data_IF_888896190130
#
_entry.id   IF_888896190130
#
_cell.length_a   1.000
_cell.length_b   1.000
_cell.length_c   1.000
_cell.angle_alpha   90.00
_cell.angle_beta   90.00
_cell.angle_gamma   90.00
#
_symmetry.space_group_name_H-M   'P 1'
#
loop_
_entity.id
_entity.type
_entity.pdbx_description
1 polymer ?
#
# COMPACT_ATOMS: atom_id res chain seq x y z
N UNK A 1 -1.53 -32.35 24.35
CA UNK A 1 -0.47 -31.63 24.80
C UNK A 1 -0.59 -29.70 24.58
N UNK A 2 -0.08 -29.20 25.19
CA UNK A 2 -0.59 -27.99 25.41
C UNK A 2 0.69 -27.37 24.70
N UNK A 3 -0.25 -26.32 24.08
CA UNK A 3 0.31 -24.98 23.15
C UNK A 3 1.39 -24.13 23.79
N UNK A 4 2.37 -24.52 22.71
CA UNK A 4 3.50 -23.24 22.79
C UNK A 4 3.21 -22.22 22.80
N UNK A 5 3.28 -21.43 23.82
CA UNK A 5 3.10 -20.21 23.37
C UNK A 5 4.01 -19.78 22.58
N UNK A 6 3.44 -18.73 22.22
CA UNK A 6 3.96 -17.65 20.69
C UNK A 6 5.42 -17.03 21.38
N UNK A 7 6.45 -17.76 20.56
CA UNK A 7 7.60 -16.63 20.87
C UNK A 7 7.27 -15.12 20.89
N UNK A 8 8.18 -14.56 21.58
CA UNK A 8 7.96 -12.54 22.03
C UNK A 8 8.04 -12.57 20.35
N UNK A 9 8.72 -12.94 19.61
CA UNK A 9 8.81 -12.75 18.26
C UNK A 9 7.76 -12.79 17.49
N UNK A 10 7.28 -14.09 17.40
CA UNK A 10 5.71 -14.31 17.45
C UNK A 10 5.07 -13.53 17.03
N UNK A 11 4.86 -13.29 18.73
CA UNK A 11 3.82 -12.26 19.12
C UNK A 11 4.24 -10.80 18.12
N UNK A 12 5.63 -10.33 18.62
CA UNK A 12 5.99 -8.76 17.54
C UNK A 12 5.39 -8.77 16.47
N UNK A 13 5.84 -10.21 15.74
CA UNK A 13 5.38 -10.25 13.93
C UNK A 13 3.75 -10.29 13.96
N UNK A 14 3.62 -10.74 15.14
CA UNK A 14 1.56 -10.74 14.33
C UNK A 14 1.41 -9.34 14.51
N UNK A 15 1.81 -8.92 15.83
CA UNK A 15 1.18 -7.53 15.79
C UNK A 15 1.57 -6.11 14.90
N UNK A 16 2.69 -6.50 14.50
CA UNK A 16 2.62 -5.87 13.14
C UNK A 16 2.40 -6.18 11.99
N UNK A 17 1.75 -7.06 11.51
CA UNK A 17 1.13 -7.63 10.40
C UNK A 17 -0.39 -6.77 11.12
N UNK A 18 -0.86 -7.21 12.10
CA UNK A 18 -1.93 -6.47 12.27
C UNK A 18 -1.60 -5.03 12.14
N UNK A 19 -1.07 -4.27 13.20
CA UNK A 19 -0.90 -2.60 12.35
C UNK A 19 -1.20 -2.56 11.36
N UNK A 20 -0.06 -3.42 10.43
CA UNK A 20 -0.12 -2.59 8.98
C UNK A 20 -1.75 -3.46 7.94
N UNK A 21 -2.70 -4.24 8.42
CA UNK A 21 -4.22 -4.78 8.03
C UNK A 21 -4.55 -3.41 8.70
N UNK A 22 -4.41 -2.98 9.80
CA UNK A 22 -5.19 -1.46 10.22
C UNK A 22 -5.16 -0.56 9.18
N UNK A 23 -4.01 -0.11 9.14
CA UNK A 23 -3.67 0.62 8.43
C UNK A 23 -4.18 1.05 6.74
N UNK A 24 -3.78 -0.62 6.31
CA UNK A 24 -4.27 -1.02 4.90
C UNK A 24 -5.73 -0.50 4.90
N UNK A 25 -6.48 -1.22 5.81
CA UNK A 25 -8.39 -1.12 6.15
C UNK A 25 -8.83 0.39 6.11
N UNK A 26 -7.59 1.28 7.58
CA UNK A 26 -8.09 2.72 6.93
C UNK A 26 -8.29 3.60 5.87
N UNK A 27 -6.89 2.80 4.39
CA UNK A 27 -7.30 4.00 3.28
C UNK A 27 -8.22 3.35 2.49
N UNK A 28 -8.33 1.62 2.80
CA UNK A 28 -9.95 1.39 1.68
C UNK A 28 -9.40 0.85 0.55
N UNK A 29 -9.99 -0.51 -0.03
CA UNK A 29 -9.38 -0.70 -1.58
C UNK A 29 -8.03 -1.95 -1.06
N UNK A 30 -7.55 -1.93 -0.41
CA UNK A 30 -6.46 -2.40 0.11
C UNK A 30 -6.52 -3.80 0.97
N UNK A 31 -6.17 -4.97 0.72
CA UNK A 31 -5.83 -6.26 1.59
C UNK A 31 -4.18 -6.28 1.70
N UNK A 32 -4.07 -6.92 2.62
CA UNK A 32 -2.77 -7.47 3.39
C UNK A 32 -2.67 -9.12 3.51
N UNK A 33 -2.21 -9.92 2.42
CA UNK A 33 -2.11 -10.98 2.49
C UNK A 33 -0.38 -11.32 3.21
N UNK A 34 -0.53 -12.06 4.06
CA UNK A 34 0.48 -13.08 5.40
C UNK A 34 1.52 -13.95 4.35
N UNK A 35 1.05 -14.43 3.77
CA UNK A 35 1.70 -15.63 3.23
C UNK A 35 1.46 -15.77 1.65
N UNK A 36 2.11 -15.34 0.84
CA UNK A 36 3.70 -14.27 0.91
C UNK A 36 3.26 -12.75 1.87
N UNK A 37 3.71 -12.15 1.88
CA UNK A 37 3.50 -10.97 2.39
C UNK A 37 3.13 -10.18 1.30
N UNK A 38 2.17 -9.88 1.29
CA UNK A 38 1.28 -8.89 -0.18
C UNK A 38 1.01 -7.97 -0.13
N UNK A 39 0.48 -6.94 -0.73
CA UNK A 39 -0.52 -6.13 -1.10
C UNK A 39 -1.20 -6.44 -1.79
N UNK A 40 -2.51 -6.11 -1.94
CA UNK A 40 -3.62 -7.10 -2.71
C UNK A 40 -4.79 -6.54 -2.94
N UNK A 41 -5.08 -5.78 -4.18
CA UNK A 41 -6.44 -4.75 -4.56
C UNK A 41 -6.76 -5.66 -6.01
N UNK A 42 -8.42 -5.43 -5.77
CA UNK A 42 -8.77 -6.18 -7.09
C UNK A 42 -8.73 -5.20 -8.28
N UNK A 43 -8.74 -6.42 -8.92
CA UNK A 43 -8.46 -5.81 -10.47
C UNK A 43 -6.92 -5.40 -10.87
N UNK A 44 -5.91 -5.60 -9.45
CA UNK A 44 -4.23 -4.77 -10.02
C UNK A 44 -3.38 -6.27 -9.14
N UNK A 45 -1.98 -5.75 -9.67
CA UNK A 45 -0.80 -6.79 -9.44
C UNK A 45 -0.90 -6.81 -7.97
N UNK A 46 -0.37 -7.88 -7.12
CA UNK A 46 -0.11 -8.05 -5.96
C UNK A 46 1.11 -7.98 -5.62
N UNK A 47 1.74 -6.63 -4.95
CA UNK A 47 2.80 -6.14 -4.83
C UNK A 47 3.33 -6.74 -3.50
N UNK A 48 4.54 -7.25 -3.04
CA UNK A 48 5.69 -7.27 -1.93
C UNK A 48 5.51 -6.13 -1.28
N UNK A 49 5.26 -6.22 0.38
CA UNK A 49 5.58 -5.43 1.07
C UNK A 49 6.97 -4.83 1.30
N UNK A 50 7.71 -6.36 1.49
CA UNK A 50 9.03 -5.95 1.83
C UNK A 50 9.79 -5.24 0.44
N UNK A 51 10.50 -3.80 1.06
CA UNK A 51 11.08 -3.34 -0.19
C UNK A 51 9.84 -2.15 -0.68
N UNK A 52 8.64 -2.25 -0.28
CA UNK A 52 7.65 -1.72 -0.96
C UNK A 52 7.82 0.33 -0.49
N UNK A 53 7.67 0.65 -1.87
CA UNK A 53 7.73 2.56 -1.87
C UNK A 53 6.39 3.07 -1.50
N UNK A 54 5.72 3.27 -0.73
CA UNK A 54 4.48 3.85 -0.33
C UNK A 54 4.21 5.91 -1.32
N UNK A 55 3.55 6.12 -2.15
CA UNK A 55 3.53 7.79 -2.42
C UNK A 55 2.25 8.14 -2.18
N UNK A 56 1.82 9.44 -2.04
CA UNK A 56 0.25 9.62 -1.53
C UNK A 56 0.69 10.65 -2.21
N UNK A 57 -0.52 11.33 -3.02
CA UNK A 57 -0.33 12.05 -4.14
C UNK A 57 -2.13 13.00 -4.09
N UNK A 58 -1.61 14.35 -4.06
CA UNK A 58 -2.95 15.30 -4.25
C UNK A 58 -3.06 15.55 -5.59
N UNK A 59 -4.10 15.67 -6.36
CA UNK A 59 -4.68 16.09 -7.54
C UNK A 59 -3.56 16.18 -8.78
N UNK A 60 -3.05 17.24 -9.24
CA UNK A 60 -2.54 17.69 -10.39
C UNK A 60 -0.98 17.06 -10.66
N UNK A 61 -0.22 16.86 -9.44
CA UNK A 61 1.06 16.33 -8.78
C UNK A 61 1.16 14.88 -8.86
N UNK A 62 -0.21 14.37 -8.46
CA UNK A 62 -0.27 13.07 -8.80
C UNK A 62 -0.14 12.50 -10.57
N UNK A 63 -0.42 13.30 -10.98
CA UNK A 63 -0.95 12.92 -12.71
C UNK A 63 0.42 12.73 -13.26
N UNK A 64 1.87 13.90 -13.03
CA UNK A 64 2.80 13.55 -13.51
C UNK A 64 3.65 12.58 -13.18
N UNK A 65 3.90 12.55 -11.73
CA UNK A 65 4.74 11.26 -11.20
C UNK A 65 3.67 10.13 -11.27
N UNK A 66 2.66 9.72 -10.81
CA UNK A 66 1.92 8.65 -11.15
C UNK A 66 1.94 7.98 -12.72
N UNK A 67 1.58 9.15 -13.55
CA UNK A 67 1.73 8.60 -15.12
C UNK A 67 2.94 7.93 -15.69
N UNK A 68 3.99 8.91 -15.15
CA UNK A 68 5.11 8.06 -15.37
C UNK A 68 5.54 6.96 -15.14
N UNK A 69 5.52 6.64 -13.40
CA UNK A 69 5.39 5.36 -13.12
C UNK A 69 4.60 4.19 -13.36
N UNK A 70 3.28 4.52 -13.50
CA UNK A 70 2.70 3.79 -14.19
C UNK A 70 2.57 3.11 -15.13
N UNK A 71 2.82 4.06 -16.16
CA UNK A 71 3.16 3.94 -17.54
C UNK A 71 4.03 2.99 -17.57
N UNK A 72 5.17 3.14 -17.00
CA UNK A 72 6.18 1.96 -16.84
C UNK A 72 5.87 0.51 -16.36
N UNK A 73 5.10 0.68 -15.54
CA UNK A 73 4.49 -0.75 -14.48
C UNK A 73 3.11 -1.47 -15.29
N UNK A 74 2.13 -0.88 -16.15
CA UNK A 74 0.85 -1.33 -16.61
C UNK A 74 -0.04 -0.34 -17.26
N UNK A 75 -1.00 -1.07 -18.04
CA UNK A 75 -1.95 -0.78 -18.75
C UNK A 75 -3.14 0.14 -18.07
N UNK A 76 -2.90 0.58 -17.08
CA UNK A 76 -3.96 1.10 -16.30
C UNK A 76 -3.90 2.54 -15.75
N UNK A 77 -3.11 2.93 -16.56
CA UNK A 77 -2.92 4.55 -16.52
C UNK A 77 -3.34 5.22 -17.31
N UNK A 78 -4.24 4.91 -18.27
CA UNK A 78 -5.19 5.48 -19.30
C UNK A 78 -6.22 5.86 -18.89
N UNK A 79 -7.16 5.75 -17.67
CA UNK A 79 -7.99 6.09 -17.21
C UNK A 79 -8.14 7.05 -16.35
N UNK A 80 -7.24 7.26 -15.67
CA UNK A 80 -7.25 8.49 -14.16
C UNK A 80 -8.02 9.98 -14.56
N UNK A 81 -9.27 9.86 -14.51
CA UNK A 81 -10.05 11.20 -14.82
C UNK A 81 -9.49 12.09 -13.90
N UNK A 82 -9.90 13.33 -14.00
CA UNK A 82 -9.61 14.91 -13.28
C UNK A 82 -10.49 14.57 -12.20
N UNK A 83 -10.23 14.37 -11.03
CA UNK A 83 -11.03 14.56 -9.88
C UNK A 83 -10.30 14.91 -8.77
N UNK A 84 -10.08 16.21 -8.42
CA UNK A 84 -9.54 17.02 -7.19
C UNK A 84 -10.05 16.80 -6.27
N UNK A 85 -11.24 15.71 -5.71
CA UNK A 85 -11.46 15.25 -4.40
C UNK A 85 -11.25 14.13 -3.97
N UNK A 86 -10.11 13.27 -4.83
CA UNK A 86 -9.44 12.35 -4.92
C UNK A 86 -8.66 12.67 -4.31
N UNK A 87 -7.71 11.61 -3.28
CA UNK A 87 -6.17 10.99 -3.90
C UNK A 87 -6.04 9.88 -3.60
N UNK A 88 -4.70 9.81 -4.52
CA UNK A 88 -4.01 8.74 -5.50
C UNK A 88 -2.63 8.14 -4.16
N UNK A 89 -2.84 6.74 -4.00
CA UNK A 89 -2.04 6.01 -3.36
C UNK A 89 -1.17 4.99 -4.47
N UNK A 90 0.29 5.35 -4.61
CA UNK A 90 0.79 4.69 -5.28
C UNK A 90 1.65 3.41 -4.12
N UNK A 91 1.91 2.11 -4.66
CA UNK A 91 2.71 1.32 -4.12
C UNK A 91 3.43 0.16 -4.68
N UNK A 92 4.78 0.70 -4.85
CA UNK A 92 5.78 0.07 -5.61
C UNK A 92 6.31 -1.10 -4.91
N UNK A 93 6.75 -2.07 -5.29
CA UNK A 93 7.65 -3.13 -4.88
C UNK A 93 8.67 -2.75 -5.62
N UNK A 94 9.95 -3.74 -4.45
CA UNK A 94 10.92 -3.75 -4.96
C UNK A 94 11.09 -4.96 -6.27
N UNK A 95 10.36 -5.31 -6.56
CA UNK A 95 10.69 -6.14 -8.27
C UNK A 95 10.15 -5.53 -8.92
N UNK A 96 9.75 -4.46 -9.06
CA UNK A 96 9.02 -3.86 -10.31
C UNK A 96 7.59 -4.26 -10.53
N UNK A 97 6.97 -4.40 -9.24
CA UNK A 97 5.27 -4.37 -9.34
C UNK A 97 4.72 -3.24 -8.94
N UNK A 98 3.92 -2.83 -9.14
CA UNK A 98 2.60 -1.46 -8.51
C UNK A 98 1.75 -1.70 -8.84
N UNK A 99 1.16 -0.81 -7.74
CA UNK A 99 -0.54 -0.48 -7.93
C UNK A 99 -1.08 0.77 -7.34
N UNK A 100 -2.11 0.88 -7.56
CA UNK A 100 -2.92 2.39 -7.64
C UNK A 100 -3.95 2.17 -6.71
N UNK A 101 -4.31 3.11 -5.77
CA UNK A 101 -5.58 3.18 -5.00
C UNK A 101 -5.63 4.39 -5.32
N UNK A 102 -7.08 4.65 -5.09
CA UNK A 102 -8.14 5.88 -5.02
C UNK A 102 -8.22 5.85 -3.59
N UNK A 103 -8.34 6.79 -3.18
CA UNK A 103 -8.76 7.40 -1.30
C UNK A 103 -9.40 8.49 -1.75
N UNK A 104 -10.35 8.51 -0.97
CA UNK A 104 -11.24 9.62 -0.53
C UNK A 104 -10.67 10.93 0.31
N UNK A 105 -10.54 12.01 -0.53
CA UNK A 105 -9.63 13.08 0.72
C UNK A 105 -9.62 13.07 1.61
N UNK A 106 -10.69 12.90 2.71
CA UNK A 106 -11.30 13.24 4.21
C UNK A 106 -10.07 12.05 4.95
N UNK A 107 -10.07 10.76 3.83
CA UNK A 107 -8.89 9.55 4.38
C UNK A 107 -7.24 10.10 4.43
N UNK A 108 -6.76 11.19 4.10
CA UNK A 108 -5.18 11.69 4.01
C UNK A 108 -4.58 11.17 4.83
N UNK A 109 -4.97 11.79 6.53
CA UNK A 109 -4.03 11.91 7.20
C UNK A 109 -3.64 10.15 7.83
N UNK A 110 -4.59 9.37 7.35
CA UNK A 110 -4.38 7.80 7.54
C UNK A 110 -3.75 6.88 6.08
N UNK A 111 -3.97 7.71 4.75
CA UNK A 111 -3.22 7.28 3.60
C UNK A 111 -1.25 7.52 4.20
N UNK A 112 -1.25 8.49 4.90
CA UNK A 112 -0.10 9.32 4.94
C UNK A 112 0.60 8.13 6.43
N UNK A 113 0.17 8.17 7.29
CA UNK A 113 0.44 7.31 8.59
C UNK A 113 0.87 6.01 7.52
N UNK A 114 -0.59 5.30 6.60
CA UNK A 114 0.34 3.98 6.06
C UNK A 114 1.17 3.85 5.37
N UNK A 115 2.00 5.45 4.63
CA UNK A 115 3.08 5.54 4.06
C UNK A 115 3.96 5.31 5.06
N UNK A 116 4.12 6.37 6.00
CA UNK A 116 5.36 6.07 7.06
C UNK A 116 5.13 4.88 7.44
N UNK A 117 4.37 3.95 8.18
CA UNK A 117 4.32 2.83 8.78
C UNK A 117 5.13 1.97 7.79
N UNK A 118 4.73 1.88 6.08
CA UNK A 118 5.51 1.14 5.19
C UNK A 118 7.00 1.74 5.12
N UNK A 119 7.47 2.53 5.47
CA UNK A 119 8.55 3.19 5.24
C UNK A 119 9.35 2.52 6.26
N UNK A 120 9.15 3.10 7.67
CA UNK A 120 9.53 2.69 8.71
C UNK A 120 9.85 1.40 9.06
N UNK A 121 8.81 0.38 9.00
CA UNK A 121 8.94 -1.54 8.84
C UNK A 121 9.32 -2.15 7.72
N UNK A 122 9.67 -1.19 6.73
CA UNK A 122 9.67 -2.36 5.52
C UNK A 122 10.57 -1.21 4.57
N UNK A 123 11.81 -0.95 4.68
CA UNK A 123 12.33 -0.31 3.97
C UNK A 123 12.86 -0.78 2.69
N UNK A 124 12.84 0.06 1.43
CA UNK A 124 13.37 0.04 0.47
C UNK A 124 14.40 -0.16 -0.04
#
# INVERSE_FOLDING_TARGET
MFGSKKTDEEKAAAKALLELRLAASAIGGLMVRKDPLRFTAPGQMDVPVGGAKVTVDRGEAAKRITATRVALTGIFALALKKDSTKLFVTIEGADGSAMLLECPAKKEAAARKFAILVHAKHPA
#
